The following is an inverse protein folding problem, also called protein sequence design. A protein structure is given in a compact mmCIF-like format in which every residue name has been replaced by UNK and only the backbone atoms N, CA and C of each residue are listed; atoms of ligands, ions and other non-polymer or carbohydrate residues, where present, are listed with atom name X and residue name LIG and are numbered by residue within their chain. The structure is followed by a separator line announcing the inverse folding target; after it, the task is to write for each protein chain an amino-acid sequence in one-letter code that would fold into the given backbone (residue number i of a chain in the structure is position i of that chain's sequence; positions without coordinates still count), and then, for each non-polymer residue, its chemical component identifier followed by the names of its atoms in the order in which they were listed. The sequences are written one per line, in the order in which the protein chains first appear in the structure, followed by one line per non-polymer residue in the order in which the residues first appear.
data_IF_221809592044
#
_entry.id   IF_221809592044
#
_cell.length_a   1.000
_cell.length_b   1.000
_cell.length_c   1.000
_cell.angle_alpha   90.00
_cell.angle_beta   90.00
_cell.angle_gamma   90.00
#
_symmetry.space_group_name_H-M   'P 1'
#
loop_
_entity.id
_entity.type
_entity.pdbx_description
1 polymer ?
#
# COMPACT_ATOMS: atom_id res chain seq x y z
N UNK A 1 -1.58 8.33 31.98
CA UNK A 1 -0.55 7.07 32.12
C UNK A 1 1.24 7.29 31.02
N UNK A 2 1.86 7.53 32.12
CA UNK A 2 3.35 7.61 30.84
C UNK A 2 4.06 6.09 31.06
N UNK A 3 3.57 5.32 31.07
CA UNK A 3 4.74 4.04 31.15
C UNK A 3 3.89 2.89 30.00
N UNK A 4 3.30 3.14 29.04
CA UNK A 4 3.77 2.11 28.56
C UNK A 4 4.53 2.10 27.32
N UNK A 5 5.38 0.61 27.30
CA UNK A 5 6.45 0.86 26.41
C UNK A 5 5.93 1.08 24.91
N UNK A 6 6.89 1.80 24.71
CA UNK A 6 7.09 2.02 23.51
C UNK A 6 7.87 1.24 22.58
N UNK A 7 7.26 0.78 21.08
CA UNK A 7 7.52 -0.40 20.65
C UNK A 7 8.51 0.48 19.00
N UNK A 8 9.83 0.57 18.97
CA UNK A 8 10.23 1.14 17.95
C UNK A 8 10.84 -0.06 16.86
N UNK A 9 10.26 -0.04 15.65
CA UNK A 9 11.05 -0.50 14.24
C UNK A 9 12.18 0.17 14.18
N UNK A 10 13.21 -0.40 14.15
CA UNK A 10 14.45 -0.12 13.17
C UNK A 10 14.78 -0.77 12.08
N UNK A 11 15.17 -0.13 11.36
CA UNK A 11 15.59 -0.54 9.69
C UNK A 11 16.27 0.12 8.83
N UNK A 12 17.18 -0.73 8.37
CA UNK A 12 18.28 0.60 7.19
C UNK A 12 17.71 0.35 5.74
N UNK A 13 18.05 1.10 5.82
CA UNK A 13 17.58 1.58 4.08
C UNK A 13 18.06 0.65 2.78
N UNK A 14 16.81 0.06 2.28
CA UNK A 14 17.21 -0.90 0.83
C UNK A 14 16.23 -0.88 -0.46
N UNK A 15 16.94 -1.02 -1.21
CA UNK A 15 16.37 -1.30 -2.40
C UNK A 15 16.02 -2.78 -2.73
N UNK A 16 14.77 -3.25 -3.55
CA UNK A 16 14.62 -4.58 -3.53
C UNK A 16 14.44 -5.10 -4.68
N UNK A 17 14.49 -5.99 -5.22
CA UNK A 17 15.01 -6.47 -6.98
C UNK A 17 14.28 -7.81 -7.20
N UNK A 18 14.41 -8.62 -8.77
CA UNK A 18 13.89 -9.81 -8.50
C UNK A 18 12.94 -10.45 -7.89
N UNK A 19 11.69 -9.58 -7.65
CA UNK A 19 10.60 -10.01 -7.19
C UNK A 19 10.22 -12.16 -7.69
N UNK A 20 9.78 -12.33 -7.12
CA UNK A 20 9.62 -13.91 -7.13
C UNK A 20 7.49 -14.01 -6.63
N UNK A 21 6.95 -15.14 -7.14
CA UNK A 21 5.63 -15.37 -6.87
C UNK A 21 4.98 -13.90 -6.54
N UNK A 22 5.11 -12.88 -7.36
CA UNK A 22 4.18 -11.43 -7.17
C UNK A 22 4.11 -11.10 -5.72
N UNK A 23 4.93 -11.14 -4.93
CA UNK A 23 5.30 -10.89 -3.77
C UNK A 23 6.50 -10.92 -2.73
N UNK A 24 7.29 -11.66 -3.13
CA UNK A 24 9.16 -11.53 -2.24
C UNK A 24 9.77 -11.18 -3.23
N UNK A 25 10.89 -10.19 -2.90
CA UNK A 25 11.99 -9.95 -3.46
C UNK A 25 13.47 -10.79 -3.63
N UNK A 26 13.56 -11.45 -4.15
CA UNK A 26 14.44 -12.37 -5.05
C UNK A 26 15.91 -11.20 -4.21
N UNK A 27 16.06 -10.07 -4.28
CA UNK A 27 17.56 -9.70 -3.78
C UNK A 27 17.23 -8.54 -2.79
N UNK A 28 17.86 -8.27 -2.04
CA UNK A 28 17.64 -7.06 -0.80
C UNK A 28 19.16 -6.38 -1.39
N UNK A 29 19.42 -5.04 -1.09
CA UNK A 29 20.27 -4.37 -1.16
C UNK A 29 20.30 -3.45 0.00
N UNK A 30 21.57 -2.90 1.00
CA UNK A 30 21.12 -1.33 1.48
C UNK A 30 21.80 -0.34 0.95
N UNK A 31 21.26 0.68 0.85
CA UNK A 31 21.39 1.86 0.84
C UNK A 31 21.90 2.85 1.55
N UNK A 32 22.58 4.14 1.42
CA UNK A 32 22.54 5.24 2.47
C UNK A 32 21.41 6.23 1.83
N UNK A 33 20.82 6.34 0.64
CA UNK A 33 19.73 7.54 0.49
C UNK A 33 18.41 6.49 0.48
N UNK A 34 18.24 7.55 0.98
CA UNK A 34 16.40 7.57 1.59
C UNK A 34 15.46 7.37 0.24
N UNK A 35 15.59 8.26 -0.79
CA UNK A 35 14.90 8.06 -2.05
C UNK A 35 14.93 6.98 -2.13
N UNK A 36 15.99 5.84 -2.40
CA UNK A 36 15.80 4.47 -3.11
C UNK A 36 15.25 3.74 -2.43
N UNK A 37 15.09 3.81 -0.88
CA UNK A 37 14.15 3.33 -0.33
C UNK A 37 13.02 3.58 -0.29
N UNK A 38 12.53 5.14 -0.38
CA UNK A 38 11.33 5.60 -0.63
C UNK A 38 10.57 4.74 -2.08
N UNK A 39 11.11 4.65 -2.91
CA UNK A 39 10.89 3.75 -4.56
C UNK A 39 10.61 2.64 -4.26
N UNK A 40 10.59 1.79 -3.27
CA UNK A 40 10.21 0.33 -3.02
C UNK A 40 9.22 0.48 -2.21
N UNK A 41 8.55 1.43 -2.12
CA UNK A 41 7.03 1.62 -1.43
C UNK A 41 6.00 1.44 -1.99
N UNK A 42 4.79 1.13 -1.11
CA UNK A 42 3.32 0.89 -2.47
C UNK A 42 2.95 2.07 -3.05
N UNK A 43 2.87 3.20 -1.99
CA UNK A 43 2.23 4.32 -2.26
C UNK A 43 2.69 5.68 -1.79
N UNK A 44 2.57 6.92 -2.32
CA UNK A 44 3.24 8.20 -2.30
C UNK A 44 3.22 8.76 -0.94
N UNK A 45 1.72 8.71 -0.38
CA UNK A 45 1.35 8.90 1.06
C UNK A 45 2.04 7.66 2.06
N UNK A 46 2.79 6.86 1.88
CA UNK A 46 3.82 6.17 3.08
C UNK A 46 4.54 6.20 2.45
N UNK A 47 5.94 6.80 1.69
CA UNK A 47 6.84 7.53 1.22
C UNK A 47 6.89 8.81 2.24
N UNK A 48 6.53 9.15 3.29
CA UNK A 48 6.58 10.51 3.61
C UNK A 48 8.02 9.92 5.19
N UNK A 49 9.07 10.65 4.80
CA UNK A 49 9.76 10.78 6.12
C UNK A 49 10.32 12.03 6.68
N UNK A 50 10.60 11.84 8.03
CA UNK A 50 10.75 12.56 9.23
C UNK A 50 12.17 12.64 9.66
N UNK A 51 13.01 13.54 9.39
CA UNK A 51 14.54 13.85 10.39
C UNK A 51 14.07 14.18 11.74
N UNK A 52 15.28 13.99 12.03
CA UNK A 52 15.30 14.26 14.12
C UNK A 52 15.08 16.03 14.18
N UNK A 53 14.86 16.92 13.10
CA UNK A 53 14.91 18.07 13.30
C UNK A 53 12.91 18.39 12.71
N UNK A 54 12.38 17.17 12.69
CA UNK A 54 11.08 17.12 11.85
C UNK A 54 11.01 18.12 10.28
N UNK A 55 12.17 17.71 9.54
CA UNK A 55 11.92 18.11 8.66
C UNK A 55 11.69 17.32 7.35
N UNK A 56 10.77 17.73 6.96
CA UNK A 56 9.80 16.80 5.42
C UNK A 56 10.68 16.16 4.84
N UNK A 57 11.21 14.97 4.62
CA UNK A 57 11.77 14.60 3.07
C UNK A 57 10.68 13.92 2.43
N UNK A 58 10.07 14.56 1.31
CA UNK A 58 8.74 13.58 0.15
C UNK A 58 9.47 13.94 -1.31
N UNK A 59 10.26 12.90 -1.52
CA UNK A 59 10.14 12.49 -2.94
C UNK A 59 9.50 12.30 -3.94
N UNK A 60 7.67 11.89 -3.64
CA UNK A 60 6.97 11.94 -4.42
C UNK A 60 5.65 12.65 -4.41
N UNK A 61 5.80 13.81 -3.50
CA UNK A 61 4.44 14.60 -3.40
C UNK A 61 3.81 13.94 -2.85
N UNK A 62 3.74 12.94 -1.81
CA UNK A 62 2.88 12.19 -0.82
C UNK A 62 2.13 13.50 0.48
N UNK A 63 2.58 14.38 0.43
CA UNK A 63 2.07 15.29 1.35
C UNK A 63 0.81 15.99 0.55
N UNK A 64 0.99 16.38 -0.38
CA UNK A 64 0.04 16.52 -0.81
C UNK A 64 -1.13 15.93 -1.64
N UNK A 65 -0.26 14.35 -1.85
CA UNK A 65 -1.88 13.41 -2.08
C UNK A 65 -2.55 13.23 -0.78
N UNK A 66 -1.82 13.22 0.61
CA UNK A 66 -2.53 13.06 1.46
C UNK A 66 -3.47 14.24 2.06
N UNK A 67 -3.17 15.59 1.55
CA UNK A 67 -4.13 16.45 1.86
C UNK A 67 -5.31 16.21 0.83
N UNK A 68 -5.18 15.83 -0.09
CA UNK A 68 -6.58 15.59 -1.32
C UNK A 68 -6.83 14.22 -1.30
N UNK A 69 -6.28 13.73 0.03
CA UNK A 69 -7.22 12.45 -0.72
C UNK A 69 -6.82 11.22 -1.03
N UNK A 70 -5.73 11.56 -1.96
CA UNK A 70 -5.61 10.42 -3.36
C UNK A 70 -4.45 9.79 -2.91
N UNK A 71 -4.76 8.35 -3.33
CA UNK A 71 -3.65 7.11 -3.13
C UNK A 71 -3.35 6.97 -4.51
N UNK A 72 -2.05 7.51 -4.83
CA UNK A 72 -0.90 7.26 -5.87
C UNK A 72 0.09 6.30 -6.04
N UNK A 73 0.66 5.75 -6.76
CA UNK A 73 1.65 4.74 -6.54
C UNK A 73 2.57 5.42 -6.79
N UNK A 74 3.90 4.88 -6.02
CA UNK A 74 4.98 5.29 -6.36
C UNK A 74 5.69 4.63 -7.81
N UNK A 75 6.12 5.08 -8.86
CA UNK A 75 6.45 4.57 -10.09
C UNK A 75 5.36 4.00 -11.07
N UNK A 76 5.04 3.13 -11.83
CA UNK A 76 4.54 2.86 -12.54
C UNK A 76 3.69 1.78 -12.23
N UNK A 77 2.13 1.66 -11.38
CA UNK A 77 1.55 0.95 -10.89
C UNK A 77 1.36 -0.61 -11.23
N UNK A 78 1.29 -0.38 -12.59
CA UNK A 78 1.04 -1.69 -13.24
C UNK A 78 2.57 -2.87 -13.27
N UNK A 79 3.61 -2.31 -12.95
CA UNK A 79 4.72 -2.83 -12.88
C UNK A 79 4.65 -3.12 -11.35
N UNK A 80 4.43 -2.16 -10.89
CA UNK A 80 4.32 -2.29 -8.92
C UNK A 80 3.69 -3.41 -8.25
N UNK A 81 1.87 -3.29 -9.09
CA UNK A 81 1.52 -4.54 -8.63
C UNK A 81 1.18 -5.75 -8.94
N UNK A 82 2.51 -6.29 -10.15
CA UNK A 82 2.81 -7.46 -10.73
C UNK A 82 3.86 -8.06 -9.30
N UNK A 83 4.86 -7.01 -9.48
CA UNK A 83 5.81 -7.09 -8.48
C UNK A 83 5.37 -7.98 -7.07
N UNK A 84 4.20 -7.15 -6.37
CA UNK A 84 3.76 -7.71 -5.21
C UNK A 84 1.78 -7.34 -5.09
N UNK A 85 1.33 -8.02 -5.44
CA UNK A 85 -0.03 -8.43 -5.90
C UNK A 85 -0.71 -7.88 -4.42
N UNK A 86 0.02 -8.06 -3.15
CA UNK A 86 -0.69 -7.63 -1.95
C UNK A 86 -0.87 -6.29 -1.86
N UNK A 87 -0.17 -5.40 -2.86
CA UNK A 87 -0.89 -3.70 -2.68
C UNK A 87 -2.01 -3.48 -3.67
N UNK A 88 -2.88 -4.56 -4.13
CA UNK A 88 -4.57 -4.26 -4.82
C UNK A 88 -5.16 -4.27 -3.80
N UNK A 89 -5.05 -5.67 -2.54
CA UNK A 89 -6.08 -5.44 -1.47
C UNK A 89 -5.34 -4.00 -0.39
N UNK A 90 -4.61 -3.98 0.10
CA UNK A 90 -3.88 -2.32 0.49
C UNK A 90 -4.36 -1.63 -0.04
N UNK A 91 -4.35 -1.41 -1.42
CA UNK A 91 -4.79 0.11 -1.91
C UNK A 91 -6.22 0.32 -1.88
N UNK A 92 -7.34 -0.84 -2.07
CA UNK A 92 -8.54 -0.68 -1.78
C UNK A 92 -8.32 -0.90 -0.11
N UNK A 93 -8.10 -1.30 0.72
CA UNK A 93 -8.12 -1.02 2.36
C UNK A 93 -7.98 0.41 2.83
N UNK A 94 -6.79 1.27 1.90
CA UNK A 94 -6.30 2.40 2.04
C UNK A 94 -7.61 3.12 2.14
N UNK A 95 -8.27 3.32 0.93
CA UNK A 95 -9.53 3.69 0.46
C UNK A 95 -11.03 3.47 0.96
N UNK A 96 -10.90 2.28 1.58
CA UNK A 96 -12.32 2.51 2.72
C UNK A 96 -12.17 3.00 3.73
N UNK A 97 -11.16 2.69 4.29
CA UNK A 97 -10.67 2.68 5.82
C UNK A 97 -10.52 4.36 6.15
N UNK A 98 -8.97 4.95 4.95
CA UNK A 98 -9.05 6.33 5.11
C UNK A 98 -9.66 7.32 4.11
N UNK A 99 -10.67 6.67 3.15
CA UNK A 99 -11.41 7.52 2.56
C UNK A 99 -11.17 8.21 1.39
N UNK A 100 -9.96 7.31 0.64
CA UNK A 100 -9.27 7.84 -0.14
C UNK A 100 -9.65 7.66 -1.31
N UNK A 101 -9.10 7.82 -2.51
CA UNK A 101 -9.57 7.74 -4.08
C UNK A 101 -8.68 7.82 -4.68
N UNK A 102 -8.80 5.97 -5.16
CA UNK A 102 -7.24 5.71 -6.30
C UNK A 102 -7.01 7.02 -7.35
N UNK A 103 -5.60 7.44 -7.76
CA UNK A 103 -5.48 7.93 -9.15
C UNK A 103 -6.51 6.82 -10.05
N UNK A 104 -6.63 7.43 -11.27
CA UNK A 104 -7.07 6.70 -12.41
C UNK A 104 -6.16 5.62 -12.90
N UNK A 105 -4.69 5.96 -12.77
CA UNK A 105 -3.40 4.86 -13.00
C UNK A 105 -3.73 3.42 -12.17
N UNK A 106 -4.04 4.41 -11.13
CA UNK A 106 -3.70 2.65 -10.22
C UNK A 106 -5.17 2.29 -9.77
N UNK A 107 -6.14 2.70 -10.24
CA UNK A 107 -7.50 2.11 -10.19
C UNK A 107 -7.05 1.35 -11.55
N UNK A 108 -6.83 1.70 -12.57
CA UNK A 108 -6.69 0.49 -14.30
C UNK A 108 -5.94 -0.29 -13.80
N UNK A 109 -4.83 -0.08 -13.54
CA UNK A 109 -3.70 -1.24 -13.32
C UNK A 109 -4.30 -2.26 -12.16
N UNK A 110 -4.61 -1.81 -11.09
CA UNK A 110 -5.82 -3.04 -10.06
C UNK A 110 -6.57 -3.55 -10.68
N UNK A 111 -7.24 -3.53 -11.62
CA UNK A 111 -8.43 -3.76 -12.28
C UNK A 111 -7.48 -4.88 -13.11
N UNK A 112 -6.69 -4.25 -13.80
CA UNK A 112 -5.60 -5.10 -15.25
C UNK A 112 -5.14 -6.23 -14.33
N UNK A 113 -4.35 -6.23 -12.92
CA UNK A 113 -4.05 -7.01 -12.60
C UNK A 113 -4.33 -7.89 -11.42
N UNK A 114 -6.07 -8.03 -10.96
CA UNK A 114 -6.58 -8.44 -10.12
C UNK A 114 -6.28 -9.94 -10.21
N UNK A 115 -5.65 -10.68 -11.53
CA UNK A 115 -5.48 -11.91 -11.46
C UNK A 115 -4.65 -12.40 -10.48
N UNK A 116 -3.53 -11.66 -10.36
CA UNK A 116 -2.26 -11.97 -9.48
C UNK A 116 -2.63 -12.39 -8.16
N UNK A 117 -3.83 -11.53 -7.61
CA UNK A 117 -3.98 -11.99 -6.35
C UNK A 117 -4.21 -13.63 -5.87
N UNK A 118 -4.30 -14.37 -6.63
CA UNK A 118 -4.10 -16.05 -7.10
C UNK A 118 -2.98 -16.41 -6.20
N UNK A 119 -1.80 -15.88 -6.45
CA UNK A 119 -0.48 -16.03 -5.54
C UNK A 119 -0.38 -15.09 -4.71
N UNK A 120 -1.40 -14.49 -3.69
CA UNK A 120 -1.77 -14.26 -2.53
C UNK A 120 -1.40 -15.42 -1.43
N UNK A 121 -0.78 -15.73 -0.65
CA UNK A 121 -0.93 -16.52 0.67
C UNK A 121 -2.07 -15.92 1.21
N UNK A 122 -3.06 -17.09 2.46
CA UNK A 122 -3.62 -16.93 3.09
C UNK A 122 -3.64 -15.92 4.40
N UNK A 123 -2.21 -16.17 5.00
CA UNK A 123 -1.86 -15.53 6.06
C UNK A 123 -1.87 -13.60 5.90
N UNK A 124 -1.28 -13.23 4.34
CA UNK A 124 -1.11 -12.15 4.51
C UNK A 124 -2.12 -11.67 3.66
N UNK A 125 -3.30 -12.22 2.99
CA UNK A 125 -4.55 -12.03 2.80
C UNK A 125 -5.73 -11.37 4.27
N UNK A 126 -5.85 -12.42 5.06
CA UNK A 126 -6.18 -12.23 6.39
C UNK A 126 -5.63 -11.34 7.14
N UNK A 127 -4.44 -10.91 6.81
CA UNK A 127 -3.63 -9.29 7.97
C UNK A 127 -4.23 -8.41 7.24
N UNK A 128 -4.67 -8.49 5.93
CA UNK A 128 -5.22 -7.39 5.22
C UNK A 128 -6.66 -7.06 5.80
N UNK A 129 -7.42 -8.24 5.37
CA UNK A 129 -8.65 -8.40 6.05
C UNK A 129 -8.97 -7.69 7.99
N UNK A 130 -8.18 -8.62 8.45
CA UNK A 130 -8.23 -8.14 9.68
C UNK A 130 -8.23 -6.21 10.01
N UNK A 131 -7.25 -5.90 9.48
CA UNK A 131 -6.94 -4.44 9.38
C UNK A 131 -8.16 -3.45 8.63
N UNK A 132 -8.92 -4.29 7.48
CA UNK A 132 -10.00 -3.36 7.17
C UNK A 132 -11.42 -3.90 8.16
N UNK A 133 -11.32 -4.60 8.39
CA UNK A 133 -12.65 -4.50 9.37
C UNK A 133 -12.05 -4.80 10.66
N UNK A 134 -10.80 -3.83 11.12
CA UNK A 134 -10.69 -3.92 12.41
C UNK A 134 -11.44 -3.38 13.11
N UNK A 135 -12.39 -2.06 12.61
CA UNK A 135 -13.72 -1.36 13.12
C UNK A 135 -14.67 -2.18 12.34
N UNK A 136 -15.80 -1.38 12.93
CA UNK A 136 -17.31 -1.65 12.24
C UNK A 136 -17.24 -0.85 11.05
N UNK A 137 -17.21 -0.88 9.44
CA UNK A 137 -17.39 0.13 8.65
C UNK A 137 -18.73 1.12 8.45
N UNK A 138 -18.51 2.40 8.44
CA UNK A 138 -19.69 2.79 7.81
C UNK A 138 -20.50 2.55 6.95
N UNK A 139 -21.45 3.36 6.91
CA UNK A 139 -22.33 3.09 5.44
C UNK A 139 -21.65 3.74 4.03
N UNK A 140 -21.10 4.68 4.15
CA UNK A 140 -19.96 4.93 2.86
C UNK A 140 -18.76 4.18 2.85
N UNK A 141 -18.23 3.72 3.92
CA UNK A 141 -17.11 2.92 3.56
C UNK A 141 -17.57 1.12 2.77
N UNK A 142 -18.91 1.23 3.69
CA UNK A 142 -19.42 -0.35 2.60
C UNK A 142 -19.57 -0.20 1.26
N UNK A 143 -20.11 1.28 1.08
CA UNK A 143 -20.76 1.45 -0.48
C UNK A 143 -19.34 1.15 -1.20
N UNK A 144 -18.26 2.32 -0.88
CA UNK A 144 -16.86 2.39 -1.18
C UNK A 144 -16.03 0.97 -1.43
N UNK A 145 -16.62 0.10 -0.31
CA UNK A 145 -15.61 -1.30 -0.84
C UNK A 145 -16.67 -1.86 -1.88
N UNK A 146 -18.19 -1.92 -1.76
CA UNK A 146 -18.71 -2.77 -2.80
C UNK A 146 -18.37 -2.21 -4.28
N UNK A 147 -17.90 -0.72 -4.06
CA UNK A 147 -17.75 -0.16 -5.69
C UNK A 147 -16.32 -0.82 -6.14
N UNK A 148 -15.62 -1.17 -5.30
CA UNK A 148 -14.40 -1.86 -5.42
C UNK A 148 -14.37 -3.09 -5.74
N UNK A 149 -15.31 -4.24 -4.74
CA UNK A 149 -15.68 -5.65 -5.54
C UNK A 149 -16.57 -5.36 -6.80
N UNK A 150 -17.08 -4.85 -7.33
CA UNK A 150 -17.70 -4.68 -8.41
C UNK A 150 -17.19 -4.84 -9.58
N UNK A 151 -15.70 -3.76 -9.80
CA UNK A 151 -14.69 -3.19 -10.83
C UNK A 151 -13.77 -3.69 -10.77
N UNK A 152 -13.04 -4.47 -9.37
CA UNK A 152 -11.91 -5.55 -9.00
C UNK A 152 -12.33 -6.81 -9.75
N UNK A 153 -12.34 -7.03 -10.70
CA UNK A 153 -12.43 -9.02 -10.63
C UNK A 153 -11.67 -9.65 -9.73
N UNK A 154 -12.51 -10.28 -9.35
CA UNK A 154 -12.14 -11.38 -7.80
C UNK A 154 -12.02 -11.15 -6.62
N UNK A 155 -12.33 -9.86 -6.35
CA UNK A 155 -11.58 -8.90 -5.42
C UNK A 155 -13.15 -9.70 -3.65
N UNK A 156 -13.90 -10.07 -4.44
CA UNK A 156 -15.15 -10.51 -3.35
C UNK A 156 -14.53 -11.53 -2.81
N UNK A 157 -13.37 -12.48 -3.56
CA UNK A 157 -12.95 -13.82 -2.47
C UNK A 157 -12.06 -13.42 -1.47
N UNK A 158 -10.90 -11.72 -1.25
CA UNK A 158 -10.42 -11.72 -0.67
C UNK A 158 -11.07 -10.64 0.37
N UNK A 159 -11.79 -9.82 0.46
CA UNK A 159 -12.37 -9.06 1.39
C UNK A 159 -14.19 -9.30 1.13
#
# INVERSE_FOLDING_TARGET
TLNKPVICQIATYRTESNYQNHRYPGEITFVDDVSLDAYRRDFTVNALYLDKEMTLFDPFNGKDDLQKRILRSIGDPSIRLNEDALRILRAVRFCVTLEFEMETELMNACIDCSKTLIYLKENAIELERRKLFKNDLTNMQTEKLEYYRKIIMGLKNYF
#
